data_IF_790784769632
#
_entry.id   IF_790784769632
#
_cell.length_a   1.000
_cell.length_b   1.000
_cell.length_c   1.000
_cell.angle_alpha   90.00
_cell.angle_beta   90.00
_cell.angle_gamma   90.00
#
_symmetry.space_group_name_H-M   'P 1'
#
loop_
_entity.id
_entity.type
_entity.pdbx_description
1 polymer ?
#
# COMPACT_ATOMS: atom_id res chain seq x y z
N UNK A 1 66.56 10.43 29.27
CA UNK A 1 65.87 11.64 29.77
C UNK A 1 64.84 11.59 30.23
N UNK A 2 63.88 11.23 31.27
CA UNK A 2 62.66 11.63 31.59
C UNK A 2 61.83 12.98 31.20
N UNK A 3 60.96 12.35 30.16
CA UNK A 3 59.66 13.58 30.67
C UNK A 3 58.40 12.81 30.99
N UNK A 4 57.93 12.86 32.40
CA UNK A 4 56.49 12.56 32.58
C UNK A 4 56.39 14.20 32.24
N UNK A 5 54.90 14.31 32.70
CA UNK A 5 53.67 14.09 33.62
C UNK A 5 52.38 14.87 32.76
N UNK A 6 51.53 14.15 32.97
CA UNK A 6 49.72 15.36 33.28
C UNK A 6 49.04 15.40 31.78
N UNK A 7 47.35 15.15 32.09
CA UNK A 7 46.79 15.17 33.05
C UNK A 7 45.81 13.66 33.03
N UNK A 8 45.70 13.13 33.83
CA UNK A 8 44.36 12.88 34.50
C UNK A 8 43.08 13.25 34.45
N UNK A 9 42.27 12.29 33.40
CA UNK A 9 40.84 12.46 33.60
C UNK A 9 40.32 11.81 34.22
N UNK A 10 40.31 11.78 35.64
CA UNK A 10 39.72 10.84 36.68
C UNK A 10 37.95 10.55 36.89
N UNK A 11 37.63 11.38 36.18
CA UNK A 11 36.37 11.46 35.95
C UNK A 11 35.38 11.76 34.89
N UNK A 12 35.84 11.18 33.93
CA UNK A 12 34.88 10.98 32.87
C UNK A 12 34.39 9.45 32.90
N UNK A 13 33.40 9.07 34.01
CA UNK A 13 32.40 8.15 33.51
C UNK A 13 31.86 8.52 32.17
N UNK A 14 32.17 7.88 31.35
CA UNK A 14 32.02 7.49 29.95
C UNK A 14 30.85 6.28 30.32
N UNK A 15 29.48 6.41 29.94
CA UNK A 15 28.49 5.64 30.22
C UNK A 15 28.94 4.70 28.63
N UNK A 16 29.75 3.97 28.49
CA UNK A 16 30.23 3.66 27.42
C UNK A 16 29.34 1.99 27.79
N UNK A 17 28.18 1.99 27.37
CA UNK A 17 27.47 0.73 26.95
C UNK A 17 25.47 0.63 26.90
N UNK A 18 24.88 0.22 26.37
CA UNK A 18 23.63 0.26 26.41
C UNK A 18 23.08 0.06 27.82
N UNK A 19 22.73 0.84 28.96
CA UNK A 19 21.92 0.65 30.10
C UNK A 19 21.06 -1.13 29.42
N UNK A 20 21.08 -2.07 29.78
CA UNK A 20 20.45 -3.17 29.69
C UNK A 20 20.42 -3.91 28.88
N UNK A 21 19.94 -5.36 28.69
CA UNK A 21 19.52 -6.11 27.71
C UNK A 21 18.12 -5.29 26.24
N UNK A 22 18.62 -5.30 25.34
CA UNK A 22 17.52 -4.58 24.45
C UNK A 22 18.27 -4.88 22.74
N UNK A 23 17.10 -4.75 21.77
CA UNK A 23 17.25 -5.09 20.37
C UNK A 23 16.33 -3.78 20.02
N UNK A 24 16.81 -3.84 18.51
CA UNK A 24 16.40 -2.90 17.70
C UNK A 24 15.82 -3.76 16.87
N UNK A 25 13.84 -3.71 16.99
CA UNK A 25 13.48 -3.98 15.84
C UNK A 25 12.81 -3.28 14.66
N UNK A 26 13.33 -4.50 13.38
CA UNK A 26 13.24 -3.41 11.97
C UNK A 26 11.64 -4.38 11.30
N UNK A 27 10.80 -3.16 10.89
CA UNK A 27 9.84 -4.13 10.24
C UNK A 27 9.93 -2.97 9.02
N UNK A 28 10.10 -3.80 7.83
CA UNK A 28 9.55 -3.78 6.72
C UNK A 28 8.13 -3.70 5.73
N UNK A 29 7.35 -2.51 5.66
CA UNK A 29 5.96 -2.41 4.96
C UNK A 29 5.67 -2.06 3.86
N UNK A 30 5.40 -3.20 2.69
CA UNK A 30 5.51 -2.40 1.52
C UNK A 30 4.00 -1.87 1.56
N UNK A 31 3.99 -0.70 0.82
CA UNK A 31 2.94 0.53 0.79
C UNK A 31 2.37 0.23 -0.70
N UNK A 32 1.60 -0.28 -1.00
CA UNK A 32 1.19 -0.35 -2.73
C UNK A 32 -0.47 0.17 -2.34
N UNK A 33 -0.46 1.79 -3.72
CA UNK A 33 -1.35 2.54 -3.81
C UNK A 33 -1.55 2.45 -5.62
N UNK A 34 -3.41 2.16 -5.21
CA UNK A 34 -3.83 2.16 -6.71
C UNK A 34 -4.19 3.20 -6.97
N UNK A 35 -4.25 4.48 -7.85
CA UNK A 35 -4.96 5.25 -8.05
C UNK A 35 -5.62 5.19 -9.07
N UNK A 36 -6.95 5.32 -9.03
CA UNK A 36 -8.00 4.61 -9.92
C UNK A 36 -8.71 6.27 -10.77
N UNK A 37 -9.05 7.13 -11.94
CA UNK A 37 -9.65 7.58 -12.07
C UNK A 37 -10.92 7.46 -12.75
N UNK A 38 -11.85 7.49 -12.11
CA UNK A 38 -13.38 7.31 -12.69
C UNK A 38 -13.96 7.96 -12.91
N UNK A 39 -14.93 7.16 -13.92
CA UNK A 39 -16.33 8.18 -14.28
C UNK A 39 -17.60 7.76 -14.74
N UNK A 40 -18.98 8.30 -14.18
CA UNK A 40 -19.83 7.89 -14.43
C UNK A 40 -19.87 7.48 -16.07
N UNK A 41 -20.74 6.24 -16.50
CA UNK A 41 -20.97 6.14 -18.16
C UNK A 41 -22.20 5.10 -17.74
N UNK A 42 -22.68 5.14 -19.02
CA UNK A 42 -23.73 4.39 -19.13
C UNK A 42 -23.56 3.01 -19.46
N UNK A 43 -23.73 2.18 -19.44
CA UNK A 43 -23.59 1.04 -19.95
C UNK A 43 -24.84 0.08 -20.56
N UNK A 44 -24.76 -0.20 -21.51
CA UNK A 44 -25.88 -0.90 -22.66
C UNK A 44 -25.54 -2.13 -22.03
N UNK A 45 -26.99 -2.85 -21.50
CA UNK A 45 -27.08 -4.59 -21.27
C UNK A 45 -27.70 -5.13 -21.42
N UNK A 46 -28.07 -6.36 -22.61
CA UNK A 46 -29.09 -7.21 -23.42
C UNK A 46 -29.54 -7.47 -21.80
N UNK A 47 -31.16 -7.15 -21.91
CA UNK A 47 -32.45 -8.32 -20.98
C UNK A 47 -32.44 -9.40 -22.15
N UNK A 48 -32.02 -10.34 -21.10
CA UNK A 48 -32.35 -11.60 -21.77
C UNK A 48 -33.83 -11.88 -20.85
N UNK A 49 -35.02 -12.27 -20.90
CA UNK A 49 -36.46 -12.68 -20.59
C UNK A 49 -36.14 -13.73 -19.93
N UNK A 50 -36.16 -13.92 -18.65
CA UNK A 50 -36.53 -15.15 -18.27
C UNK A 50 -37.64 -15.79 -18.62
N UNK A 51 -37.43 -16.64 -19.69
CA UNK A 51 -38.95 -17.48 -19.74
C UNK A 51 -38.67 -18.23 -18.51
N UNK A 52 -39.97 -18.18 -18.25
CA UNK A 52 -40.23 -19.42 -16.94
C UNK A 52 -39.98 -21.12 -17.87
N UNK A 53 -39.29 -21.89 -17.68
CA UNK A 53 -39.31 -22.74 -18.58
C UNK A 53 -40.91 -23.49 -18.20
N UNK A 54 -41.56 -23.81 -19.26
CA UNK A 54 -42.19 -24.61 -19.54
C UNK A 54 -41.92 -25.56 -20.22
N UNK A 55 -41.89 -27.36 -19.94
CA UNK A 55 -41.27 -27.90 -20.15
C UNK A 55 -41.41 -28.61 -22.13
N UNK A 56 -42.64 -27.81 -22.51
CA UNK A 56 -43.24 -28.38 -23.67
C UNK A 56 -42.71 -27.55 -24.60
N UNK A 57 -42.06 -26.40 -24.85
CA UNK A 57 -41.81 -25.75 -26.29
C UNK A 57 -40.85 -26.04 -26.77
N UNK A 58 -40.91 -26.47 -28.08
CA UNK A 58 -39.98 -26.58 -29.05
C UNK A 58 -39.03 -25.17 -29.55
N UNK A 59 -38.11 -25.24 -29.90
CA UNK A 59 -37.21 -24.22 -30.39
C UNK A 59 -37.66 -23.09 -31.37
N UNK A 60 -38.59 -22.80 -31.95
CA UNK A 60 -39.15 -22.11 -33.05
C UNK A 60 -37.56 -21.34 -33.73
N UNK A 61 -37.43 -22.34 -34.80
CA UNK A 61 -35.95 -22.02 -35.33
C UNK A 61 -36.98 -21.07 -36.95
N UNK A 62 -37.14 -19.99 -36.17
CA UNK A 62 -37.79 -19.01 -37.61
C UNK A 62 -36.25 -18.03 -37.82
N UNK A 63 -35.54 -18.29 -38.43
CA UNK A 63 -35.20 -16.99 -39.09
C UNK A 63 -35.59 -16.04 -40.40
N UNK A 64 -36.37 -14.99 -39.27
CA UNK A 64 -37.02 -13.71 -39.60
C UNK A 64 -36.63 -12.83 -38.87
N UNK A 65 -36.31 -11.93 -39.65
CA UNK A 65 -35.54 -10.41 -39.35
C UNK A 65 -35.84 -9.77 -38.22
N UNK A 66 -34.39 -9.69 -37.41
CA UNK A 66 -34.51 -8.41 -36.53
C UNK A 66 -35.05 -8.66 -34.83
N UNK A 67 -35.11 -9.77 -34.58
CA UNK A 67 -35.10 -9.56 -32.76
C UNK A 67 -34.02 -8.73 -32.39
N UNK A 68 -34.73 -7.64 -31.57
CA UNK A 68 -34.17 -6.51 -30.89
C UNK A 68 -34.29 -7.12 -29.73
N UNK A 69 -33.04 -7.40 -29.32
CA UNK A 69 -32.63 -7.66 -28.02
C UNK A 69 -32.92 -6.35 -26.67
N UNK A 70 -34.11 -6.65 -26.67
CA UNK A 70 -34.73 -5.32 -25.47
C UNK A 70 -33.33 -4.98 -24.50
N UNK A 71 -32.86 -3.76 -25.25
CA UNK A 71 -31.66 -3.37 -24.12
C UNK A 71 -31.91 -2.62 -22.87
N UNK A 72 -31.38 -2.57 -21.87
CA UNK A 72 -31.21 -1.27 -20.81
C UNK A 72 -29.84 -0.78 -20.40
N UNK A 73 -30.23 0.63 -20.30
CA UNK A 73 -29.14 1.34 -19.99
C UNK A 73 -28.80 1.51 -18.36
N UNK A 74 -27.93 0.94 -17.79
CA UNK A 74 -27.23 0.66 -16.75
C UNK A 74 -26.35 1.87 -15.80
N UNK A 75 -26.08 2.98 -15.08
CA UNK A 75 -25.20 3.53 -14.76
C UNK A 75 -23.79 2.44 -13.94
N UNK A 76 -22.94 3.19 -14.78
CA UNK A 76 -21.67 2.29 -13.89
C UNK A 76 -21.04 3.25 -14.13
N UNK A 77 -19.73 2.79 -12.98
CA UNK A 77 -18.47 3.51 -12.73
C UNK A 77 -17.49 2.95 -13.74
N UNK A 78 -17.06 3.80 -15.16
CA UNK A 78 -15.75 3.12 -15.83
C UNK A 78 -14.56 3.76 -15.14
N UNK A 79 -13.56 2.82 -14.87
CA UNK A 79 -12.04 3.47 -14.80
C UNK A 79 -11.99 3.99 -16.26
N UNK A 80 -11.49 5.06 -15.99
CA UNK A 80 -10.76 6.19 -17.57
C UNK A 80 -9.20 5.60 -17.10
N UNK A 81 -8.45 5.68 -16.12
CA UNK A 81 -7.23 5.69 -15.79
C UNK A 81 -7.00 5.25 -14.64
N UNK A 82 -5.77 4.52 -14.89
CA UNK A 82 -4.97 3.89 -13.75
C UNK A 82 -3.72 3.75 -13.44
N UNK A 83 -3.00 4.14 -12.04
CA UNK A 83 -1.43 4.09 -11.86
C UNK A 83 -1.85 3.56 -10.88
N UNK A 84 -0.36 3.04 -10.43
CA UNK A 84 -0.16 2.02 -9.28
C UNK A 84 1.30 2.57 -8.60
N UNK A 85 1.74 2.72 -7.43
CA UNK A 85 2.48 2.80 -6.84
C UNK A 85 3.12 1.64 -5.74
N UNK A 86 4.14 1.48 -5.81
CA UNK A 86 4.77 0.58 -4.43
C UNK A 86 6.07 1.20 -3.91
N UNK A 87 6.44 1.33 -2.88
CA UNK A 87 7.00 1.83 -2.17
C UNK A 87 7.70 0.86 -0.57
N UNK A 88 8.45 1.08 -0.04
CA UNK A 88 9.07 -0.16 1.05
C UNK A 88 9.23 1.37 2.90
N UNK A 89 8.37 1.42 3.64
CA UNK A 89 8.63 1.25 4.65
C UNK A 89 9.58 0.84 5.58
N UNK A 90 10.71 1.52 6.02
CA UNK A 90 11.20 0.89 7.12
C UNK A 90 11.44 1.66 8.26
N UNK A 91 10.45 0.60 9.63
CA UNK A 91 10.39 1.33 10.51
C UNK A 91 11.34 0.20 11.66
N UNK A 92 11.58 1.92 12.72
CA UNK A 92 12.88 1.05 13.16
C UNK A 92 12.03 1.24 14.91
N UNK A 93 12.27 0.13 15.74
CA UNK A 93 11.91 0.52 17.22
C UNK A 93 12.85 -0.08 18.41
N UNK A 94 13.12 0.92 19.44
CA UNK A 94 14.34 -0.42 20.49
C UNK A 94 12.87 -0.67 21.54
N UNK A 95 13.84 -1.88 21.79
CA UNK A 95 12.67 -2.77 22.41
C UNK A 95 13.83 -3.10 23.60
N UNK A 96 13.07 -3.09 24.70
CA UNK A 96 13.91 -3.24 25.91
C UNK A 96 13.59 -5.02 26.48
N UNK A 97 14.55 -5.44 27.07
CA UNK A 97 14.86 -6.78 27.65
C UNK A 97 14.88 -7.95 26.05
N UNK A 98 15.37 -9.03 25.92
CA UNK A 98 15.69 -9.96 25.24
C UNK A 98 14.78 -10.90 24.38
N UNK A 99 14.29 -10.34 23.01
CA UNK A 99 13.13 -10.26 22.70
C UNK A 99 14.02 -11.63 21.89
N UNK A 100 13.00 -12.98 21.50
CA UNK A 100 13.36 -14.26 21.01
C UNK A 100 12.71 -14.35 19.85
N UNK A 101 11.73 -14.43 19.50
CA UNK A 101 10.82 -14.64 18.42
C UNK A 101 9.47 -13.35 18.21
N UNK A 102 9.48 -13.09 16.91
CA UNK A 102 8.06 -12.26 16.55
C UNK A 102 7.13 -13.31 15.90
N UNK A 103 5.93 -13.33 16.79
CA UNK A 103 5.09 -14.08 16.67
C UNK A 103 3.84 -13.84 15.24
N UNK A 104 3.61 -12.21 15.37
CA UNK A 104 2.64 -11.50 14.17
C UNK A 104 2.89 -10.33 13.80
N UNK A 105 3.27 -10.21 12.68
CA UNK A 105 3.19 -8.14 12.25
C UNK A 105 1.49 -7.92 11.83
N UNK A 106 0.60 -6.91 12.20
CA UNK A 106 -0.15 -6.39 11.42
C UNK A 106 -0.73 -4.81 11.89
N UNK A 107 -1.42 -4.92 10.65
CA UNK A 107 -1.70 -3.05 10.15
C UNK A 107 -2.80 -2.94 10.71
N UNK A 108 -2.88 -1.72 11.65
CA UNK A 108 -4.02 -0.96 12.17
C UNK A 108 -3.97 0.48 12.17
N UNK A 109 -5.04 1.31 11.88
CA UNK A 109 -5.70 2.33 12.45
C UNK A 109 -5.18 3.29 10.65
N UNK A 110 -5.20 2.15 9.90
CA UNK A 110 -5.12 3.23 8.34
C UNK A 110 -5.86 3.98 8.28
N UNK A 111 -5.46 5.01 7.93
CA UNK A 111 -5.91 6.15 7.28
C UNK A 111 -5.64 6.75 6.10
N UNK A 112 -6.63 7.37 5.30
CA UNK A 112 -6.19 7.59 3.93
C UNK A 112 -7.13 8.92 3.36
N UNK A 113 -6.23 9.95 3.05
CA UNK A 113 -6.95 11.21 2.26
C UNK A 113 -6.29 11.22 1.19
N UNK A 114 -7.09 11.39 0.20
CA UNK A 114 -7.20 11.82 -1.13
C UNK A 114 -6.94 12.88 -1.58
N UNK A 115 -6.30 13.49 -2.43
CA UNK A 115 -6.24 15.12 -2.80
C UNK A 115 -6.34 14.89 -4.64
N UNK A 116 -7.04 15.81 -5.13
CA UNK A 116 -6.93 15.79 -6.80
C UNK A 116 -6.33 17.01 -6.82
N UNK A 117 -5.65 17.43 -7.38
CA UNK A 117 -5.14 18.96 -7.85
C UNK A 117 -5.26 19.25 -9.03
N UNK A 118 -6.24 19.45 -9.96
CA UNK A 118 -5.81 20.05 -11.09
C UNK A 118 -4.61 21.46 -11.83
N UNK A 119 -3.97 20.76 -12.62
CA UNK A 119 -2.34 21.51 -12.97
C UNK A 119 -3.36 22.52 -14.54
N UNK A 120 -3.39 23.77 -14.33
CA UNK A 120 -3.49 24.85 -14.64
C UNK A 120 -3.19 24.92 -16.49
N UNK A 121 -2.56 24.01 -16.86
CA UNK A 121 -1.75 24.38 -18.09
C UNK A 121 -2.62 22.95 -19.19
N UNK A 122 -2.63 21.81 -18.88
CA UNK A 122 -2.81 20.06 -19.91
C UNK A 122 -3.35 19.50 -19.18
N UNK A 123 -4.61 20.16 -19.07
CA UNK A 123 -5.53 19.30 -18.62
C UNK A 123 -5.24 18.23 -17.92
N UNK A 124 -4.21 18.32 -17.44
CA UNK A 124 -3.37 17.00 -16.08
C UNK A 124 -4.41 17.44 -14.49
N UNK A 125 -4.18 16.42 -14.02
CA UNK A 125 -3.92 16.59 -12.24
C UNK A 125 -3.08 15.72 -11.55
N UNK A 126 -2.78 16.28 -10.37
CA UNK A 126 -2.22 15.29 -9.59
C UNK A 126 -3.23 14.76 -8.14
N UNK A 127 -3.05 13.55 -8.47
CA UNK A 127 -3.68 12.59 -7.33
C UNK A 127 -2.25 12.58 -6.26
N UNK A 128 -2.65 12.81 -4.84
CA UNK A 128 -1.83 12.76 -3.85
C UNK A 128 -3.34 12.02 -3.12
N UNK A 129 -2.06 10.79 -2.43
CA UNK A 129 -2.42 10.10 -1.10
C UNK A 129 -2.21 10.59 0.01
N UNK A 130 -2.43 10.73 1.08
CA UNK A 130 -1.89 11.03 2.01
C UNK A 130 -2.47 9.92 3.66
N UNK A 131 -1.74 8.77 3.81
CA UNK A 131 -1.96 8.68 4.86
C UNK A 131 -0.96 8.02 5.96
N UNK A 132 -1.52 7.38 6.87
CA UNK A 132 -0.79 6.57 8.36
C UNK A 132 -1.13 5.50 8.82
N UNK A 133 -0.36 4.77 9.26
CA UNK A 133 -0.93 3.34 10.10
C UNK A 133 0.08 3.61 11.14
N UNK A 134 -0.41 2.62 12.10
CA UNK A 134 0.15 1.85 13.02
C UNK A 134 0.52 0.26 12.55
N UNK A 135 1.76 0.22 12.66
CA UNK A 135 1.72 -1.52 12.81
C UNK A 135 2.40 -1.85 14.01
N UNK A 136 1.58 -3.05 14.85
CA UNK A 136 1.38 -4.17 15.52
C UNK A 136 1.91 -5.09 15.33
N UNK A 137 2.81 -5.25 16.73
CA UNK A 137 3.65 -6.51 16.70
C UNK A 137 3.40 -6.96 17.89
N UNK A 138 3.44 -8.38 17.61
CA UNK A 138 3.47 -9.52 18.91
C UNK A 138 4.72 -10.45 18.96
N UNK A 139 5.23 -10.47 19.78
CA UNK A 139 6.35 -11.02 20.16
C UNK A 139 6.45 -11.67 21.51
N UNK A 140 7.29 -12.69 21.70
CA UNK A 140 7.59 -13.42 22.96
C UNK A 140 9.26 -13.21 22.87
N UNK A 141 9.56 -12.88 24.41
CA UNK A 141 11.12 -12.69 24.98
C UNK A 141 11.93 -14.32 25.47
N UNK A 142 12.96 -13.97 25.81
CA UNK A 142 13.71 -15.68 26.34
C UNK A 142 12.74 -16.22 27.38
N UNK A 143 12.37 -15.45 28.12
CA UNK A 143 11.28 -16.32 29.01
C UNK A 143 10.09 -16.90 28.88
N UNK A 144 9.66 -16.64 27.35
CA UNK A 144 8.06 -17.13 26.95
C UNK A 144 7.02 -16.35 27.10
N UNK A 145 7.56 -14.99 27.77
CA UNK A 145 6.40 -14.22 27.94
C UNK A 145 5.98 -13.42 26.64
N UNK A 146 4.98 -13.35 26.47
CA UNK A 146 4.41 -12.69 25.28
C UNK A 146 4.17 -10.93 25.65
N UNK A 147 4.64 -9.98 24.60
CA UNK A 147 4.90 -8.43 24.56
C UNK A 147 4.07 -8.04 23.35
N UNK A 148 3.11 -7.12 23.29
CA UNK A 148 2.69 -6.56 22.37
C UNK A 148 3.43 -4.83 22.31
N UNK A 149 3.99 -4.61 20.98
CA UNK A 149 4.45 -3.36 20.68
C UNK A 149 3.73 -2.83 19.23
N UNK A 150 4.08 -1.23 19.08
CA UNK A 150 3.19 -0.01 18.46
C UNK A 150 4.29 0.38 17.44
N UNK A 151 4.25 0.66 16.15
CA UNK A 151 5.32 1.62 15.63
C UNK A 151 4.07 2.41 15.08
N UNK A 152 4.61 3.68 14.74
CA UNK A 152 3.67 4.44 13.87
C UNK A 152 4.65 4.94 12.41
N UNK A 153 3.89 4.32 11.38
CA UNK A 153 4.37 5.07 10.61
C UNK A 153 4.99 6.42 10.11
N UNK A 154 4.33 7.65 10.58
CA UNK A 154 4.78 8.53 10.43
C UNK A 154 3.57 8.62 9.51
N UNK A 155 3.23 10.27 9.14
CA UNK A 155 2.44 10.62 7.93
C UNK A 155 3.38 10.27 6.35
N UNK A 156 2.61 10.10 5.30
CA UNK A 156 3.17 9.28 4.38
C UNK A 156 2.25 9.80 3.24
N UNK A 157 3.12 10.25 2.11
CA UNK A 157 2.61 10.60 0.71
C UNK A 157 3.48 9.99 -0.40
N UNK A 158 2.25 9.30 -1.36
CA UNK A 158 2.84 9.21 -2.63
C UNK A 158 1.58 10.31 -3.74
N UNK A 159 2.47 10.49 -4.76
CA UNK A 159 1.26 11.06 -6.02
C UNK A 159 1.75 10.35 -7.46
N UNK A 160 0.97 10.82 -8.22
CA UNK A 160 0.86 10.36 -9.33
C UNK A 160 0.34 11.31 -10.22
N UNK A 161 0.54 11.45 -11.48
CA UNK A 161 0.00 12.72 -12.19
C UNK A 161 -1.22 12.16 -13.39
N UNK A 162 -1.87 12.47 -13.69
CA UNK A 162 -2.91 12.25 -14.27
C UNK A 162 -3.11 13.38 -15.65
N UNK A 163 -3.04 12.45 -17.01
CA UNK A 163 -3.74 12.68 -18.19
C UNK A 163 -4.76 13.50 -18.17
N UNK A 164 -5.85 14.00 -17.02
CA UNK A 164 -7.20 14.32 -17.10
C UNK A 164 -7.53 14.73 -15.91
N UNK A 165 -8.27 16.00 -15.75
CA UNK A 165 -8.61 16.22 -13.96
C UNK A 165 -10.32 16.09 -14.05
N UNK A 166 -10.97 15.52 -15.35
CA UNK A 166 -11.88 15.38 -15.10
C UNK A 166 -12.38 14.18 -14.41
N UNK A 167 -13.03 13.46 -13.73
CA UNK A 167 -13.23 12.60 -13.02
C UNK A 167 -13.47 12.10 -11.90
N UNK A 168 -13.95 11.15 -10.85
CA UNK A 168 -13.66 10.86 -9.46
C UNK A 168 -12.85 10.35 -9.22
N UNK A 169 -11.44 10.74 -8.47
CA UNK A 169 -10.30 9.88 -8.01
C UNK A 169 -10.71 8.76 -6.95
N UNK A 170 -10.21 7.71 -6.79
CA UNK A 170 -10.47 6.72 -6.23
C UNK A 170 -8.82 5.97 -5.32
N UNK A 171 -8.61 6.34 -5.21
CA UNK A 171 -7.42 5.40 -3.85
C UNK A 171 -7.56 4.30 -3.43
N UNK A 172 -6.89 3.36 -3.88
CA UNK A 172 -6.69 1.96 -2.69
C UNK A 172 -5.22 1.93 -2.32
N UNK A 173 -4.81 1.43 -1.10
CA UNK A 173 -4.07 1.42 -0.07
C UNK A 173 -3.83 -0.20 0.34
N UNK A 174 -3.00 -0.63 0.13
CA UNK A 174 -2.67 -1.97 0.66
C UNK A 174 -1.16 -1.80 1.00
N UNK A 175 -1.57 -2.66 2.69
CA UNK A 175 0.30 -2.17 3.64
C UNK A 175 0.24 -3.79 3.96
N UNK A 176 1.31 -4.45 3.57
CA UNK A 176 1.55 -5.61 4.04
C UNK A 176 3.12 -5.61 5.01
N UNK A 177 3.08 -6.00 5.98
CA UNK A 177 4.54 -6.21 6.29
C UNK A 177 4.94 -7.62 5.69
N UNK A 178 6.30 -7.15 5.04
CA UNK A 178 6.79 -8.38 4.56
C UNK A 178 8.13 -8.45 4.85
N UNK A 179 8.64 -8.34 5.79
CA UNK A 179 10.13 -8.18 7.09
C UNK A 179 9.62 -7.92 8.43
N UNK A 180 10.29 -8.67 9.32
CA UNK A 180 10.63 -8.28 10.50
C UNK A 180 11.55 -9.23 11.55
N UNK A 181 12.55 -7.70 12.05
CA UNK A 181 13.27 -9.07 12.95
C UNK A 181 14.10 -7.75 13.55
N UNK A 182 15.19 -8.88 14.69
CA UNK A 182 15.51 -8.07 15.84
C UNK A 182 16.69 -8.13 15.85
N UNK A 183 17.47 -6.86 15.88
CA UNK A 183 18.87 -6.80 15.77
C UNK A 183 19.58 -6.09 17.28
N UNK A 184 20.22 -7.15 17.42
CA UNK A 184 21.09 -6.71 19.25
C UNK A 184 21.62 -5.35 18.78
N UNK A 185 21.90 -4.35 19.88
CA UNK A 185 21.83 -3.10 20.30
C UNK A 185 23.32 -3.04 19.92
N UNK A 186 24.10 -3.97 20.55
CA UNK A 186 25.25 -4.13 19.72
C UNK A 186 25.87 -3.77 18.06
N UNK A 187 24.88 -3.71 17.27
CA UNK A 187 25.44 -3.55 16.14
C UNK A 187 25.09 -2.09 15.72
N UNK A 188 24.89 -1.26 16.29
CA UNK A 188 24.45 0.19 16.36
C UNK A 188 25.47 1.10 15.63
N UNK A 189 26.07 0.10 14.62
CA UNK A 189 27.06 1.05 13.63
C UNK A 189 26.90 0.36 12.39
N UNK A 190 25.65 0.71 11.62
CA UNK A 190 25.09 0.81 10.25
C UNK A 190 24.52 2.43 9.97
N UNK A 191 25.22 3.43 9.62
CA UNK A 191 24.52 4.28 9.48
C UNK A 191 22.87 5.18 8.55
N UNK A 192 22.47 6.00 9.43
CA UNK A 192 21.03 6.35 8.92
C UNK A 192 21.53 7.40 7.28
N UNK A 193 21.77 6.59 6.36
CA UNK A 193 22.26 7.29 5.23
C UNK A 193 21.84 6.43 3.56
N UNK A 194 20.31 6.27 3.78
CA UNK A 194 19.94 6.37 2.18
C UNK A 194 19.13 7.18 1.97
N UNK A 195 18.74 8.15 2.51
CA UNK A 195 18.46 9.44 1.65
C UNK A 195 19.28 10.09 0.78
N UNK A 196 18.91 9.58 -0.39
CA UNK A 196 18.62 9.86 -1.94
C UNK A 196 19.26 8.95 -2.89
N UNK A 197 17.96 8.39 -3.40
CA UNK A 197 18.17 8.06 -4.55
C UNK A 197 16.11 9.04 -5.02
N UNK A 198 16.97 10.23 -5.66
CA UNK A 198 15.76 11.11 -6.27
C UNK A 198 16.09 10.96 -7.84
N UNK A 199 16.04 9.69 -7.97
CA UNK A 199 16.08 8.81 -9.48
C UNK A 199 14.98 9.54 -10.14
N UNK A 200 15.01 10.89 -10.79
CA UNK A 200 14.48 11.34 -11.83
C UNK A 200 13.58 10.73 -12.77
N UNK A 201 12.59 9.19 -12.49
CA UNK A 201 12.28 8.59 -13.46
C UNK A 201 11.28 9.56 -14.51
N UNK A 202 11.92 10.20 -15.44
CA UNK A 202 11.16 10.34 -16.42
C UNK A 202 11.04 9.11 -17.87
N UNK A 203 10.23 8.62 -17.55
CA UNK A 203 9.80 6.98 -18.67
C UNK A 203 8.24 7.34 -18.58
N UNK A 204 7.55 8.53 -19.22
CA UNK A 204 6.32 8.01 -19.73
C UNK A 204 6.49 6.91 -20.58
N UNK A 205 5.63 5.94 -20.66
CA UNK A 205 5.13 4.75 -21.56
C UNK A 205 3.42 5.21 -21.06
N UNK A 206 2.22 4.83 -21.70
CA UNK A 206 1.14 4.80 -21.10
C UNK A 206 0.79 3.69 -21.12
N UNK A 207 0.47 2.64 -20.09
CA UNK A 207 -0.24 1.17 -20.49
C UNK A 207 -1.48 1.06 -21.59
N UNK A 208 -1.20 0.41 -22.72
CA UNK A 208 -2.20 0.17 -23.61
C UNK A 208 -3.55 -0.34 -22.81
N UNK A 209 -4.86 0.07 -23.09
CA UNK A 209 -5.95 -0.72 -22.18
C UNK A 209 -6.06 -2.34 -22.53
N UNK A 210 -5.78 -2.86 -21.36
CA UNK A 210 -6.30 -3.81 -21.34
C UNK A 210 -7.67 -4.38 -21.31
N UNK A 211 -7.98 -4.67 -22.27
CA UNK A 211 -9.53 -5.73 -21.97
C UNK A 211 -9.32 -6.59 -20.98
N UNK A 212 -10.19 -6.26 -19.65
CA UNK A 212 -10.34 -7.09 -19.23
C UNK A 212 -12.13 -8.00 -19.07
N UNK A 213 -12.13 -8.94 -20.03
CA UNK A 213 -13.30 -10.21 -19.34
C UNK A 213 -13.95 -9.83 -18.38
N UNK A 214 -14.96 -10.03 -17.63
CA UNK A 214 -16.18 -10.36 -16.99
C UNK A 214 -15.72 -11.61 -17.20
N UNK A 215 -15.46 -13.02 -16.79
CA UNK A 215 -16.05 -14.38 -16.81
C UNK A 215 -17.38 -14.10 -15.82
N UNK A 216 -18.84 -14.25 -16.26
CA UNK A 216 -19.72 -14.80 -15.54
C UNK A 216 -19.89 -15.98 -15.18
N UNK A 217 -19.48 -16.49 -13.82
CA UNK A 217 -19.76 -17.98 -13.56
C UNK A 217 -21.20 -18.02 -13.23
N UNK A 218 -21.79 -18.98 -14.11
CA UNK A 218 -23.38 -19.52 -13.49
C UNK A 218 -23.26 -20.56 -12.61
N UNK A 219 -24.09 -19.84 -11.34
CA UNK A 219 -24.34 -21.01 -10.54
C UNK A 219 -25.33 -21.31 -10.89
N UNK A 220 -25.33 -22.59 -10.83
CA UNK A 220 -26.73 -23.88 -11.16
C UNK A 220 -28.34 -23.29 -10.93
#
# INVERSE_FOLDING_TARGET
MAFTSSATNKNNIFHIGPKGPGANLLVVVKETLLFNLLQQAMLRVPVVPVEEFSPLTTPKTTGDAGESFSSICINVRRVINSAWRVDENLLWKRINGNPAKIISCSIQNVSLVDKFIPLNHNEQAIAIAIYHYTVEIKYIDSSGQLYITSIDSGTRYQRVVFPSFTGQLQINLENNCIFSKFYPLSMASYPLSMTNKLDLATDFSPPQPTRVWLKSSVVK
#
